data_IF_075192149596
#
_entry.id   IF_075192149596
#
_cell.length_a   1.000
_cell.length_b   1.000
_cell.length_c   1.000
_cell.angle_alpha   90.00
_cell.angle_beta   90.00
_cell.angle_gamma   90.00
#
_symmetry.space_group_name_H-M   'P 1'
#
loop_
_entity.id
_entity.type
_entity.pdbx_description
1 polymer ?
#
# COMPACT_ATOMS: atom_id res chain seq x y z
N UNK A 1 -23.22 16.77 -28.64
CA UNK A 1 -21.79 16.19 -28.36
C UNK A 1 -21.73 15.02 -27.54
N UNK A 2 -20.83 14.35 -28.09
CA UNK A 2 -20.66 12.87 -27.59
C UNK A 2 -19.71 12.86 -26.38
N UNK A 3 -20.43 11.95 -25.27
CA UNK A 3 -19.40 12.09 -24.01
C UNK A 3 -18.11 11.12 -24.25
N UNK A 4 -17.58 10.76 -24.86
CA UNK A 4 -16.33 10.23 -25.88
C UNK A 4 -15.42 11.22 -26.62
N UNK A 5 -15.58 12.19 -26.86
CA UNK A 5 -14.61 13.32 -27.60
C UNK A 5 -13.87 13.49 -26.74
N UNK A 6 -14.58 14.08 -25.24
CA UNK A 6 -13.90 15.36 -24.06
C UNK A 6 -13.15 14.08 -23.47
N UNK A 7 -13.58 13.32 -23.18
CA UNK A 7 -12.76 12.36 -22.15
C UNK A 7 -11.50 12.24 -23.25
N UNK A 8 -11.38 12.06 -24.48
CA UNK A 8 -9.91 12.03 -25.16
C UNK A 8 -9.32 13.09 -25.25
N UNK A 9 -9.84 14.36 -25.36
CA UNK A 9 -8.89 15.57 -25.20
C UNK A 9 -8.66 16.13 -23.55
N UNK A 10 -9.39 15.55 -22.87
CA UNK A 10 -9.34 16.07 -21.16
C UNK A 10 -8.08 14.85 -21.07
N UNK A 11 -7.84 13.77 -21.34
CA UNK A 11 -6.85 12.65 -20.92
C UNK A 11 -5.49 12.92 -21.99
N UNK A 12 -5.98 13.97 -23.24
CA UNK A 12 -4.32 14.45 -23.72
C UNK A 12 -3.71 15.85 -23.27
N UNK A 13 -4.41 16.16 -22.85
CA UNK A 13 -4.35 17.77 -21.52
C UNK A 13 -3.83 17.36 -20.24
N UNK A 14 -3.76 16.43 -20.03
CA UNK A 14 -3.44 15.98 -18.99
C UNK A 14 -2.08 15.03 -19.16
N UNK A 15 -1.89 14.43 -20.09
CA UNK A 15 -0.42 14.45 -20.74
C UNK A 15 0.28 15.16 -20.91
N UNK A 16 -0.31 16.33 -21.39
CA UNK A 16 0.39 18.01 -21.84
C UNK A 16 1.37 18.16 -20.42
N UNK A 17 0.09 18.24 -19.63
CA UNK A 17 0.57 19.06 -18.24
C UNK A 17 1.62 17.75 -17.12
N UNK A 18 1.77 16.59 -17.52
CA UNK A 18 2.79 15.80 -17.18
C UNK A 18 4.16 16.02 -17.17
N UNK A 19 4.25 16.90 -18.04
CA UNK A 19 5.77 17.11 -18.94
C UNK A 19 6.49 17.90 -17.61
N UNK A 20 5.12 19.11 -16.66
CA UNK A 20 5.75 19.75 -16.12
C UNK A 20 6.34 18.87 -15.38
N UNK A 21 7.48 19.73 -14.11
CA UNK A 21 8.41 18.98 -12.90
C UNK A 21 7.59 18.79 -11.73
N UNK A 22 6.64 19.71 -11.45
CA UNK A 22 6.27 19.58 -10.33
C UNK A 22 4.60 19.12 -10.63
N UNK A 23 4.06 18.88 -11.82
CA UNK A 23 2.81 18.58 -11.66
C UNK A 23 2.46 17.03 -10.81
N UNK A 24 3.39 16.06 -10.84
CA UNK A 24 2.81 15.04 -9.86
C UNK A 24 3.23 15.62 -8.36
N UNK A 25 3.72 16.71 -8.03
CA UNK A 25 3.42 17.13 -6.70
C UNK A 25 2.29 17.94 -6.85
N UNK A 26 1.66 17.98 -7.61
CA UNK A 26 -0.10 19.27 -7.37
C UNK A 26 -1.07 17.61 -7.20
N UNK A 27 -0.53 16.54 -7.93
CA UNK A 27 -1.55 15.49 -7.28
C UNK A 27 -1.60 15.01 -6.14
N UNK A 28 -0.09 15.11 -5.52
CA UNK A 28 0.21 14.62 -4.51
C UNK A 28 -0.43 15.29 -2.90
N UNK A 29 -0.51 16.61 -3.89
CA UNK A 29 -1.27 17.97 -2.60
C UNK A 29 -2.81 17.55 -2.77
N UNK A 30 -3.18 17.35 -3.75
CA UNK A 30 -4.80 17.18 -4.18
C UNK A 30 -5.37 15.70 -3.53
N UNK A 31 -4.51 14.87 -3.71
CA UNK A 31 -4.57 13.66 -2.82
C UNK A 31 -5.41 13.74 -1.18
N UNK A 32 -3.87 14.59 -0.40
CA UNK A 32 -3.50 14.46 0.50
C UNK A 32 -4.42 15.71 1.22
N UNK A 33 -4.81 16.97 0.50
CA UNK A 33 -5.01 18.13 1.07
C UNK A 33 -6.09 18.63 0.71
N UNK A 34 -6.48 18.30 -0.79
CA UNK A 34 -7.59 18.85 -1.12
C UNK A 34 -9.31 18.92 -0.19
N UNK A 35 -9.10 19.09 0.49
CA UNK A 35 -10.51 19.87 1.79
C UNK A 35 -11.38 20.34 1.12
N UNK A 36 -12.62 20.23 1.72
CA UNK A 36 -13.88 20.23 1.01
C UNK A 36 -14.31 19.76 -0.71
N UNK A 37 -13.22 19.12 -1.07
CA UNK A 37 -14.15 18.02 -2.36
C UNK A 37 -14.48 16.70 -2.16
N UNK A 38 -14.66 16.27 -3.64
CA UNK A 38 -15.27 14.67 -2.83
C UNK A 38 -14.23 14.32 -3.31
N UNK A 39 -14.29 12.91 -2.74
CA UNK A 39 -13.46 11.91 -2.25
C UNK A 39 -12.45 11.33 -3.54
N UNK A 40 -13.80 11.22 -4.49
CA UNK A 40 -13.28 11.19 -6.37
C UNK A 40 -12.29 11.57 -6.71
N UNK A 41 -12.33 13.32 -6.42
CA UNK A 41 -11.19 13.89 -6.83
C UNK A 41 -10.23 13.58 -6.61
N UNK A 42 -9.90 13.43 -5.07
CA UNK A 42 -8.72 13.00 -3.95
C UNK A 42 -8.18 11.63 -4.65
N UNK A 43 -9.13 10.41 -4.96
CA UNK A 43 -8.45 9.02 -5.65
C UNK A 43 -8.38 9.13 -6.82
N UNK A 44 -8.78 10.24 -7.57
CA UNK A 44 -8.82 10.32 -9.15
C UNK A 44 -7.09 11.08 -9.78
N UNK A 45 -6.86 11.77 -8.78
CA UNK A 45 -5.39 12.65 -8.31
C UNK A 45 -4.45 11.76 -8.28
N UNK A 46 -4.81 10.53 -7.05
CA UNK A 46 -3.97 9.72 -6.47
C UNK A 46 -3.88 8.84 -7.62
N UNK A 47 -4.72 7.86 -8.26
CA UNK A 47 -4.25 7.06 -9.60
C UNK A 47 -3.98 7.66 -10.59
N UNK A 48 -4.02 8.77 -10.97
CA UNK A 48 -2.87 8.90 -12.21
C UNK A 48 -2.01 9.46 -11.54
N UNK A 49 -1.30 9.89 -10.42
CA UNK A 49 0.28 10.09 -9.31
C UNK A 49 0.86 8.75 -9.42
N UNK A 50 0.03 7.58 -9.18
CA UNK A 50 0.43 6.42 -9.19
C UNK A 50 0.73 5.93 -10.55
N UNK A 51 0.10 6.19 -11.34
CA UNK A 51 0.63 5.73 -12.70
C UNK A 51 1.79 6.72 -13.43
N UNK A 52 1.91 7.69 -13.33
CA UNK A 52 2.97 8.74 -13.80
C UNK A 52 4.14 8.47 -13.08
N UNK A 53 3.96 8.05 -11.69
CA UNK A 53 5.13 7.72 -10.73
C UNK A 53 5.93 6.41 -11.68
N UNK A 54 5.03 5.32 -11.92
CA UNK A 54 5.45 4.08 -12.64
C UNK A 54 6.78 4.62 -13.19
N UNK A 55 7.04 5.54 -14.41
CA UNK A 55 8.08 5.79 -14.95
C UNK A 55 8.81 6.90 -14.52
N UNK A 56 8.05 8.26 -14.33
CA UNK A 56 8.97 9.31 -13.89
C UNK A 56 9.63 9.59 -12.89
N UNK A 57 9.29 8.45 -11.53
CA UNK A 57 9.83 8.85 -10.30
C UNK A 57 11.02 8.68 -10.13
N UNK A 58 11.87 7.56 -10.63
CA UNK A 58 13.40 7.79 -10.98
C UNK A 58 14.17 8.75 -11.76
N UNK A 59 13.57 9.51 -12.53
CA UNK A 59 13.86 11.13 -13.10
C UNK A 59 13.71 12.01 -12.30
N UNK A 60 12.93 12.11 -11.20
CA UNK A 60 12.55 13.61 -10.90
C UNK A 60 13.56 13.98 -10.02
N UNK A 61 13.69 15.19 -9.46
CA UNK A 61 14.30 16.05 -8.98
C UNK A 61 14.22 15.66 -7.75
N UNK A 62 15.21 15.17 -6.70
CA UNK A 62 15.37 14.83 -5.52
C UNK A 62 14.01 15.94 -4.70
N UNK A 63 13.88 17.33 -4.65
CA UNK A 63 13.21 17.96 -3.83
C UNK A 63 11.63 17.58 -4.46
N UNK A 64 11.00 16.77 -5.31
CA UNK A 64 9.93 16.48 -5.69
C UNK A 64 10.02 15.09 -5.31
N UNK A 65 10.72 14.64 -5.94
CA UNK A 65 10.59 12.92 -4.84
C UNK A 65 10.37 13.13 -3.91
N UNK A 66 10.77 13.93 -2.49
CA UNK A 66 10.86 14.02 -1.16
C UNK A 66 9.41 14.29 -0.59
N UNK A 67 8.70 16.16 -1.78
CA UNK A 67 7.74 16.17 -1.48
C UNK A 67 6.29 15.44 -1.58
N UNK A 68 6.74 13.92 -2.45
CA UNK A 68 5.42 13.16 -2.56
C UNK A 68 5.68 12.67 -1.09
N UNK A 69 6.71 11.71 -1.06
CA UNK A 69 6.97 10.74 -0.08
C UNK A 69 6.17 11.83 1.49
N UNK A 70 6.93 13.16 1.83
CA UNK A 70 5.95 13.68 2.44
C UNK A 70 4.46 14.07 2.53
N UNK A 71 4.05 13.91 1.31
CA UNK A 71 2.48 14.19 1.65
C UNK A 71 1.75 13.15 1.29
N UNK A 72 2.25 11.73 1.55
CA UNK A 72 1.99 10.76 1.46
C UNK A 72 1.83 9.73 2.60
N UNK A 73 3.02 9.92 3.41
CA UNK A 73 2.76 9.44 4.79
C UNK A 73 1.78 9.61 5.89
N UNK A 74 1.01 11.14 6.01
CA UNK A 74 -0.08 11.14 6.92
C UNK A 74 -0.98 10.52 6.07
N UNK A 75 -1.37 10.39 5.07
CA UNK A 75 -2.31 9.98 4.36
C UNK A 75 -2.66 8.00 4.66
N UNK A 76 -1.44 7.80 5.08
CA UNK A 76 -1.75 6.74 5.79
C UNK A 76 -2.77 6.35 7.00
N UNK A 77 -2.83 7.86 8.05
CA UNK A 77 -4.25 7.79 8.79
C UNK A 77 -5.37 8.32 8.63
N UNK A 78 -5.26 8.55 7.24
CA UNK A 78 -6.91 9.55 6.61
C UNK A 78 -7.98 8.87 7.42
N UNK A 79 -8.82 9.66 7.85
CA UNK A 79 -9.80 9.16 7.73
C UNK A 79 -10.93 8.20 6.77
N UNK A 80 -10.92 8.95 5.66
CA UNK A 80 -11.58 8.04 4.45
C UNK A 80 -10.54 7.40 3.94
N UNK A 81 -11.25 6.10 3.88
CA UNK A 81 -10.22 4.31 3.95
C UNK A 81 -10.12 4.32 2.08
N UNK A 82 -10.43 4.89 1.18
CA UNK A 82 -10.41 4.89 -0.34
C UNK A 82 -8.75 5.46 -0.45
N UNK A 83 -8.93 6.92 0.51
CA UNK A 83 -7.68 7.87 0.79
C UNK A 83 -6.44 6.78 1.11
N UNK A 84 -6.56 6.37 2.63
CA UNK A 84 -5.60 5.16 3.07
C UNK A 84 -5.35 4.37 2.04
N UNK A 85 -6.16 3.91 0.99
CA UNK A 85 -5.37 2.70 0.17
C UNK A 85 -5.18 3.14 -0.94
N UNK A 86 -4.91 4.17 -1.34
CA UNK A 86 -4.77 4.92 -2.92
C UNK A 86 -3.45 5.30 -2.16
N UNK A 87 -2.81 6.15 -1.51
CA UNK A 87 -1.94 6.25 -0.56
C UNK A 87 -1.19 5.16 -0.40
N UNK A 88 -1.17 4.21 0.08
CA UNK A 88 -0.55 2.38 0.23
C UNK A 88 -0.50 1.88 -1.29
N UNK A 89 -1.32 1.64 -2.58
CA UNK A 89 -0.66 1.98 -3.53
C UNK A 89 0.30 2.71 -3.74
N UNK A 90 0.40 4.02 -4.24
CA UNK A 90 1.37 5.20 -4.33
C UNK A 90 2.82 4.66 -3.59
N UNK A 91 2.55 4.29 -2.76
CA UNK A 91 3.78 4.07 -1.82
C UNK A 91 4.36 2.75 -2.38
N UNK A 92 3.51 1.51 -2.54
CA UNK A 92 4.00 0.54 -2.85
C UNK A 92 4.78 0.68 -4.22
N UNK A 93 4.73 1.61 -5.28
CA UNK A 93 4.94 1.91 -6.49
C UNK A 93 6.03 2.67 -6.17
N UNK A 94 6.05 3.44 -4.80
CA UNK A 94 7.47 4.45 -5.03
C UNK A 94 8.68 3.20 -4.21
N UNK A 95 8.17 2.15 -3.39
CA UNK A 95 9.24 1.63 -2.57
C UNK A 95 9.56 -0.01 -3.82
N UNK A 96 9.07 0.03 -4.30
CA UNK A 96 9.39 -0.89 -5.43
C UNK A 96 10.39 -0.08 -6.38
N UNK A 97 10.29 1.13 -6.44
CA UNK A 97 11.34 2.09 -7.63
C UNK A 97 13.05 1.89 -7.08
N UNK A 98 12.83 2.63 -5.72
CA UNK A 98 13.44 3.23 -4.87
C UNK A 98 14.34 2.39 -3.81
N UNK A 99 13.17 1.57 -3.25
CA UNK A 99 13.50 0.20 -2.42
C UNK A 99 13.29 1.31 -1.31
N UNK A 100 13.18 0.41 0.41
CA UNK A 100 13.12 0.88 1.34
C UNK A 100 14.53 1.58 1.79
N UNK A 101 15.42 1.69 1.56
CA UNK A 101 16.75 2.12 2.22
C UNK A 101 16.40 3.40 1.47
N UNK A 102 15.95 3.68 0.65
CA UNK A 102 15.47 4.96 -0.06
C UNK A 102 14.50 5.99 0.02
N UNK A 103 13.51 4.98 1.30
CA UNK A 103 12.58 5.85 2.11
C UNK A 103 12.55 5.26 3.46
N UNK A 104 13.78 5.48 4.58
CA UNK A 104 13.57 5.29 5.73
C UNK A 104 12.71 5.98 6.71
N UNK A 105 11.71 7.01 6.34
CA UNK A 105 10.66 7.72 6.95
C UNK A 105 9.22 6.49 6.93
N UNK A 106 9.20 5.88 5.71
CA UNK A 106 8.51 4.79 5.73
C UNK A 106 8.24 3.85 6.98
N UNK A 107 9.65 3.32 6.78
CA UNK A 107 9.35 1.98 8.23
C UNK A 107 8.67 2.97 9.39
N UNK A 108 9.83 4.18 9.58
CA UNK A 108 9.25 4.50 11.19
C UNK A 108 7.66 4.75 10.97
N UNK A 109 7.09 5.11 9.97
CA UNK A 109 5.81 5.71 9.44
C UNK A 109 4.52 4.24 9.71
N UNK A 110 5.23 3.29 9.16
CA UNK A 110 4.57 2.11 8.74
C UNK A 110 4.42 1.46 10.85
N UNK A 111 5.32 1.18 11.20
CA UNK A 111 5.88 0.66 12.87
C UNK A 111 4.65 1.95 14.01
N UNK A 112 5.06 3.07 13.57
CA UNK A 112 3.85 3.72 14.16
C UNK A 112 2.62 3.55 14.09
N UNK A 113 1.89 3.42 12.62
CA UNK A 113 0.82 2.98 12.10
C UNK A 113 0.47 1.68 12.92
N UNK A 114 1.28 0.85 12.94
CA UNK A 114 1.30 -0.67 13.28
C UNK A 114 0.91 -0.80 15.17
N UNK A 115 1.40 0.28 15.74
CA UNK A 115 1.52 0.25 17.17
C UNK A 115 0.77 1.29 17.59
N UNK A 116 -0.52 1.72 16.94
CA UNK A 116 -1.35 3.20 16.89
C UNK A 116 -2.57 2.46 17.75
N UNK A 117 -3.02 3.01 18.83
CA UNK A 117 -4.49 2.52 19.25
C UNK A 117 -5.66 3.07 18.48
N UNK A 118 -5.35 3.91 17.30
CA UNK A 118 -6.31 4.08 16.40
C UNK A 118 -6.33 3.41 15.19
N UNK A 119 -7.36 2.55 15.25
CA UNK A 119 -7.74 2.22 13.93
C UNK A 119 -7.43 2.32 13.03
N UNK A 120 -7.76 3.32 12.16
CA UNK A 120 -7.47 3.92 11.09
C UNK A 120 -5.85 3.43 10.37
N UNK A 121 -5.38 4.00 12.01
CA UNK A 121 -3.79 4.18 11.48
C UNK A 121 -3.29 2.91 11.35
N UNK A 122 -3.20 1.56 12.23
CA UNK A 122 -3.31 0.46 11.97
C UNK A 122 -3.71 -0.17 10.15
N UNK A 123 -5.21 0.09 10.12
CA UNK A 123 -5.46 -0.61 8.99
C UNK A 123 -4.62 -0.05 8.00
N UNK A 124 -4.13 1.47 7.96
CA UNK A 124 -3.84 2.18 6.56
C UNK A 124 -2.19 0.86 6.59
N UNK A 125 -1.55 1.21 7.77
CA UNK A 125 -0.18 0.57 7.59
C UNK A 125 -0.02 -0.64 7.50
N UNK A 126 -1.19 -1.65 7.30
CA UNK A 126 -1.48 -2.99 7.07
C UNK A 126 -2.15 -2.83 6.14
N UNK A 127 -2.95 -2.23 5.56
CA UNK A 127 -3.15 -2.41 4.05
C UNK A 127 -2.12 -1.84 3.18
N UNK A 128 -1.22 -1.04 3.38
CA UNK A 128 0.15 -0.59 2.70
C UNK A 128 1.22 -1.86 2.49
N UNK A 129 1.19 -2.39 3.75
CA UNK A 129 2.32 -3.51 3.96
C UNK A 129 1.83 -4.45 2.83
N UNK A 130 -0.09 -5.23 3.12
CA UNK A 130 -0.59 -6.27 2.09
C UNK A 130 -0.28 -6.18 0.79
N UNK A 131 -0.25 -4.87 -0.09
CA UNK A 131 0.31 -4.18 -1.22
C UNK A 131 1.86 -4.98 -1.51
N UNK A 132 2.54 -5.13 -0.69
CA UNK A 132 4.08 -5.81 -0.86
C UNK A 132 4.19 -6.80 -0.69
N UNK A 133 2.93 -7.98 -0.71
CA UNK A 133 3.37 -8.92 -1.22
C UNK A 133 3.62 -9.63 -2.65
N UNK A 134 2.55 -9.15 -3.33
CA UNK A 134 2.75 -9.14 -4.56
C UNK A 134 4.23 -8.35 -5.51
N UNK A 135 5.07 -7.66 -4.51
CA UNK A 135 6.10 -7.12 -4.92
C UNK A 135 7.12 -7.79 -5.92
N UNK A 136 7.54 -7.99 -6.92
CA UNK A 136 8.65 -8.03 -8.32
C UNK A 136 9.95 -8.34 -6.91
N UNK A 137 9.83 -7.88 -6.17
CA UNK A 137 11.31 -7.79 -5.01
C UNK A 137 11.05 -8.34 -3.85
N UNK A 138 11.70 -9.77 -4.47
CA UNK A 138 11.58 -10.78 -2.67
C UNK A 138 11.81 -10.24 -1.16
N UNK A 139 12.58 -9.38 -1.12
CA UNK A 139 13.16 -8.63 -0.29
C UNK A 139 11.83 -7.85 0.17
N UNK A 140 10.94 -7.33 -0.15
CA UNK A 140 9.64 -6.47 0.10
C UNK A 140 8.60 -7.35 0.81
N UNK A 141 9.08 -8.35 -0.12
CA UNK A 141 7.46 -9.19 0.37
C UNK A 141 7.93 -9.60 1.39
N UNK A 142 9.05 -10.36 1.50
CA UNK A 142 9.78 -10.62 2.89
C UNK A 142 10.05 -9.99 4.31
N UNK A 143 10.14 -8.43 3.92
CA UNK A 143 9.91 -7.42 4.67
C UNK A 143 8.80 -7.19 5.32
N UNK A 144 7.57 -7.26 4.15
CA UNK A 144 6.07 -6.78 4.73
C UNK A 144 5.48 -7.86 5.31
N UNK A 145 5.68 -9.33 4.82
CA UNK A 145 5.30 -10.28 5.77
C UNK A 145 5.45 -10.39 6.72
N UNK A 146 7.35 -10.55 7.11
CA UNK A 146 7.78 -10.61 8.67
C UNK A 146 7.35 -9.32 9.17
N UNK A 147 6.98 -8.23 8.84
CA UNK A 147 6.22 -6.91 9.70
C UNK A 147 4.88 -7.46 10.47
N UNK A 148 4.31 -7.89 9.76
CA UNK A 148 2.60 -8.57 10.26
C UNK A 148 2.72 -9.76 11.26
N UNK A 149 3.92 -10.64 10.64
CA UNK A 149 3.74 -11.83 11.45
C UNK A 149 4.28 -10.82 12.96
N UNK A 150 4.91 -10.27 13.07
CA UNK A 150 5.06 -9.97 14.54
C UNK A 150 4.18 -9.68 15.68
N UNK A 151 2.55 -9.41 14.85
CA UNK A 151 1.44 -9.04 15.54
C UNK A 151 0.62 -9.67 15.76
N UNK A 152 1.00 -10.94 14.68
CA UNK A 152 -0.21 -12.40 15.23
C UNK A 152 -0.48 -12.88 16.17
N UNK A 153 0.94 -12.90 17.48
CA UNK A 153 0.56 -13.03 18.64
C UNK A 153 -0.15 -12.20 19.71
N UNK A 154 0.18 -10.97 19.22
CA UNK A 154 -0.85 -9.91 20.31
C UNK A 154 -2.04 -9.74 19.53
N UNK A 155 -2.19 -10.33 17.91
CA UNK A 155 -3.30 -10.14 17.53
C UNK A 155 -4.43 -8.69 17.97
N UNK A 156 -4.07 -7.64 17.49
CA UNK A 156 -4.71 -6.22 17.71
C UNK A 156 -5.58 -6.27 16.88
N UNK A 157 -6.66 -5.42 17.25
CA UNK A 157 -8.03 -5.28 16.73
C UNK A 157 -7.85 -4.94 15.33
N UNK A 158 -7.10 -4.43 14.80
CA UNK A 158 -7.11 -4.07 12.98
C UNK A 158 -6.36 -5.14 12.13
N UNK A 159 -5.52 -5.95 13.17
CA UNK A 159 -5.42 -7.39 12.49
C UNK A 159 -6.19 -8.06 12.03
N UNK A 160 -7.33 -8.45 13.33
CA UNK A 160 -8.17 -9.50 13.27
C UNK A 160 -9.26 -8.88 12.63
N UNK A 161 -9.65 -7.35 12.49
CA UNK A 161 -10.29 -6.86 11.32
C UNK A 161 -10.02 -7.12 10.02
N UNK A 162 -8.64 -7.16 9.63
CA UNK A 162 -7.82 -7.60 8.55
C UNK A 162 -7.57 -8.92 7.76
N UNK A 163 -7.89 -9.87 8.99
CA UNK A 163 -7.99 -11.40 9.00
C UNK A 163 -7.58 -12.03 7.23
N UNK A 164 -9.02 -11.64 6.76
CA UNK A 164 -9.31 -11.98 5.15
C UNK A 164 -8.07 -11.93 4.60
N UNK A 165 -7.85 -10.75 4.32
CA UNK A 165 -7.05 -9.96 3.86
C UNK A 165 -5.79 -10.62 3.56
N UNK A 166 -5.24 -10.56 5.33
CA UNK A 166 -4.04 -11.04 5.31
C UNK A 166 -3.87 -12.73 4.91
N UNK A 167 -4.63 -13.86 4.82
CA UNK A 167 -4.70 -14.96 4.99
C UNK A 167 -4.83 -15.09 3.62
N UNK A 168 -5.55 -14.41 2.70
CA UNK A 168 -5.38 -14.14 1.20
C UNK A 168 -4.14 -13.89 0.37
N UNK A 169 -3.22 -12.55 1.48
CA UNK A 169 -1.73 -12.61 1.15
C UNK A 169 -1.10 -13.76 1.39
N UNK A 170 -1.38 -14.81 2.34
CA UNK A 170 -0.63 -15.67 2.89
C UNK A 170 -0.46 -16.89 1.80
N UNK A 171 -1.81 -17.10 1.14
CA UNK A 171 -2.29 -17.92 0.22
C UNK A 171 -1.47 -17.60 -1.01
N UNK A 172 -1.50 -16.27 -1.42
CA UNK A 172 -0.70 -16.40 -2.49
C UNK A 172 1.20 -15.94 -2.55
N UNK A 173 1.21 -15.77 -0.92
CA UNK A 173 2.99 -16.32 -0.99
C UNK A 173 3.48 -17.48 -0.75
N UNK A 174 1.82 -18.65 -0.47
CA UNK A 174 2.35 -19.92 0.26
C UNK A 174 3.53 -20.64 -1.35
N UNK A 175 3.16 -20.48 -2.19
CA UNK A 175 3.77 -20.52 -3.87
C UNK A 175 5.18 -19.58 -4.18
N UNK A 176 5.21 -18.96 -2.98
CA UNK A 176 6.81 -17.78 -3.44
C UNK A 176 8.00 -18.63 -3.82
N UNK A 177 8.85 -17.84 -5.29
CA UNK A 177 9.72 -18.71 -5.32
C UNK A 177 10.91 -18.50 -4.38
N UNK A 178 10.92 -17.46 -3.67
CA UNK A 178 12.05 -17.65 -2.46
C UNK A 178 11.68 -17.97 -1.51
N UNK A 179 12.20 -18.98 -1.05
CA UNK A 179 12.24 -20.06 0.07
C UNK A 179 11.96 -19.20 1.45
N UNK A 180 12.63 -17.96 2.09
CA UNK A 180 12.67 -17.52 2.99
C UNK A 180 11.38 -16.50 2.80
N UNK A 181 10.44 -16.41 2.06
CA UNK A 181 8.99 -16.14 2.35
C UNK A 181 8.31 -17.31 2.27
N UNK A 182 8.33 -18.37 1.97
CA UNK A 182 7.72 -19.41 2.17
C UNK A 182 7.89 -19.70 3.16
N UNK A 183 8.84 -19.33 4.40
CA UNK A 183 9.27 -19.76 5.78
C UNK A 183 8.60 -19.18 6.33
N UNK A 184 8.49 -17.59 6.22
CA UNK A 184 7.54 -16.86 6.93
C UNK A 184 6.17 -17.39 6.97
N UNK A 185 5.76 -17.56 5.28
CA UNK A 185 4.29 -18.07 5.62
C UNK A 185 3.92 -19.05 6.36
N UNK A 186 4.71 -20.41 6.39
CA UNK A 186 4.91 -21.28 7.48
C UNK A 186 4.48 -20.82 9.01
N UNK A 187 5.64 -20.17 9.24
CA UNK A 187 5.32 -19.30 10.53
C UNK A 187 3.86 -18.59 11.30
N UNK A 188 3.74 -17.96 10.20
CA UNK A 188 2.50 -17.10 10.19
C UNK A 188 1.13 -18.38 10.36
N UNK A 189 1.07 -19.41 9.51
CA UNK A 189 0.36 -20.29 9.89
C UNK A 189 0.36 -21.07 11.70
N UNK A 190 1.74 -20.98 12.00
CA UNK A 190 1.57 -21.86 13.28
C UNK A 190 1.15 -20.97 14.02
N UNK A 191 1.92 -19.92 14.22
CA UNK A 191 1.20 -18.66 15.06
C UNK A 191 -0.64 -18.32 15.10
N UNK A 192 -0.99 -18.58 13.64
CA UNK A 192 -2.38 -18.67 13.70
C UNK A 192 -3.08 -19.28 14.06
N UNK A 193 -2.81 -20.65 14.00
CA UNK A 193 -2.88 -22.18 14.74
C UNK A 193 -2.68 -22.24 16.30
N UNK A 194 -2.01 -21.59 16.98
CA UNK A 194 -2.19 -20.97 18.49
C UNK A 194 -3.00 -19.95 19.09
N UNK A 195 -3.06 -18.90 18.27
CA UNK A 195 -4.07 -18.27 18.48
C UNK A 195 -5.18 -17.99 18.37
N UNK A 196 -5.76 -18.03 16.94
CA UNK A 196 -6.72 -18.40 16.41
C UNK A 196 -7.16 -19.54 15.18
N UNK A 197 -7.21 -20.81 16.36
CA UNK A 197 -7.28 -21.80 14.92
C UNK A 197 -8.38 -22.03 13.89
N UNK A 198 -9.86 -21.32 14.76
CA UNK A 198 -10.99 -21.17 13.89
C UNK A 198 -11.09 -20.64 12.27
N UNK A 199 -9.88 -19.31 12.45
CA UNK A 199 -9.70 -19.08 10.43
C UNK A 199 -9.42 -19.39 9.89
N UNK A 200 -8.17 -20.84 10.09
CA UNK A 200 -7.71 -21.70 9.51
C UNK A 200 -8.73 -22.79 9.26
N UNK A 201 -10.17 -22.99 10.17
CA UNK A 201 -11.04 -24.56 9.26
C UNK A 201 -11.86 -23.70 8.22
N UNK A 202 -11.97 -22.49 7.68
CA UNK A 202 -12.74 -22.20 7.23
C UNK A 202 -11.43 -21.87 5.75
N UNK A 203 -10.58 -22.14 5.29
CA UNK A 203 -9.84 -22.09 4.38
C UNK A 203 -8.64 -22.98 4.04
N UNK A 204 -8.14 -23.68 5.13
CA UNK A 204 -7.25 -24.96 4.87
C UNK A 204 -8.10 -26.17 4.25
N UNK A 205 -9.39 -26.43 4.85
CA UNK A 205 -10.05 -27.73 3.98
C UNK A 205 -10.13 -27.76 2.11
N UNK A 206 -9.82 -26.52 1.21
CA UNK A 206 -9.60 -26.82 -0.10
C UNK A 206 -8.41 -26.83 -0.82
N UNK A 207 -7.24 -26.53 0.30
CA UNK A 207 -5.73 -26.82 -0.15
C UNK A 207 -4.69 -28.11 0.99
N UNK A 208 -5.03 -28.61 1.46
CA UNK A 208 -4.66 -29.67 1.75
C UNK A 208 -5.42 -31.03 1.13
N UNK A 209 -6.11 -31.18 0.27
CA UNK A 209 -6.52 -32.48 -0.33
C UNK A 209 -6.47 -32.08 -1.98
#
# INVERSE_FOLDING_TARGET
>A
MSPTSDKSQIWQQLQHYSRFPDFNNYLAFILARAEGKPSEVQQAAGLLLKNNLRTAFKSMAPPYQQYIKSELLPCLGAADRHIRSTAGTIISVVVQIGGVFGWPELLHTLVKCLESNELKHMEGGMDALSKLFQSPHASLRKLSLGSVNQYIMLMPEALYMSMDKYLQGLFILANDPAAKVRKLVCAAFVQLIEVHPNFLEVGIYPVVL
#
